data_IF_515635574295
#
_entry.id   IF_515635574295
#
_cell.length_a   1.000
_cell.length_b   1.000
_cell.length_c   1.000
_cell.angle_alpha   90.00
_cell.angle_beta   90.00
_cell.angle_gamma   90.00
#
_symmetry.space_group_name_H-M   'P 1'
#
loop_
_entity.id
_entity.type
_entity.pdbx_description
1 polymer ?
#
# COMPACT_ATOMS: atom_id res chain seq x y z
N UNK A 1 2.35 4.00 1.56
CA UNK A 1 2.55 3.75 0.52
C UNK A 1 3.62 4.72 -0.40
N UNK A 2 3.47 5.46 -0.51
CA UNK A 2 3.94 6.85 -1.71
C UNK A 2 5.30 6.78 -0.74
N UNK A 3 5.42 7.14 0.28
CA UNK A 3 6.42 7.80 1.11
C UNK A 3 7.31 6.19 1.46
N UNK A 4 6.80 5.32 1.80
CA UNK A 4 7.61 3.81 1.89
C UNK A 4 8.75 3.63 0.70
N UNK A 5 8.18 4.23 -0.63
CA UNK A 5 8.41 3.51 -1.81
C UNK A 5 9.34 4.91 -2.42
N UNK A 6 9.13 5.92 -1.98
CA UNK A 6 10.20 7.13 -2.29
C UNK A 6 9.07 7.80 -4.01
N UNK A 7 7.65 7.67 -4.27
CA UNK A 7 7.05 8.30 -5.08
C UNK A 7 5.88 8.92 -5.05
N UNK A 8 5.48 9.43 -6.18
CA UNK A 8 3.67 10.27 -5.31
C UNK A 8 2.59 9.45 -5.42
N UNK A 9 1.71 9.83 -4.61
CA UNK A 9 0.52 8.83 -4.56
C UNK A 9 -0.31 8.96 -5.80
N UNK A 10 -0.31 9.17 -7.34
CA UNK A 10 -0.68 9.20 -8.28
C UNK A 10 -0.04 7.33 -8.60
N UNK A 11 1.25 7.57 -8.90
CA UNK A 11 1.72 6.16 -9.07
C UNK A 11 1.47 5.50 -8.70
N UNK A 12 1.07 5.18 -6.76
CA UNK A 12 0.42 4.41 -6.19
C UNK A 12 -0.79 3.87 -6.31
N UNK A 13 -2.17 4.67 -6.72
CA UNK A 13 -2.79 4.67 -7.19
C UNK A 13 -3.23 3.77 -8.40
N UNK A 14 -2.37 4.18 -9.39
CA UNK A 14 -2.36 3.20 -10.56
C UNK A 14 -2.00 1.63 -10.48
N UNK A 15 -0.65 1.38 -9.57
CA UNK A 15 -0.47 0.20 -9.40
C UNK A 15 -1.67 -0.89 -8.86
N UNK A 16 -2.12 -0.11 -7.88
CA UNK A 16 -3.32 -0.74 -6.64
C UNK A 16 -4.33 -0.95 -7.94
N UNK A 17 -5.06 0.55 -8.90
CA UNK A 17 -5.87 0.00 -10.27
C UNK A 17 -5.41 -1.13 -10.63
N UNK A 18 -4.36 -1.28 -11.08
CA UNK A 18 -4.23 -2.25 -12.33
C UNK A 18 -4.73 -3.76 -11.74
N UNK A 19 -3.73 -3.51 -10.43
CA UNK A 19 -3.82 -5.07 -9.20
C UNK A 19 -5.23 -5.33 -9.23
N UNK A 20 -5.88 -4.46 -9.04
CA UNK A 20 -7.64 -4.85 -8.74
C UNK A 20 -8.29 -5.34 -10.33
N UNK A 21 -7.80 -4.19 -11.46
CA UNK A 21 -8.38 -4.53 -12.65
C UNK A 21 -7.99 -6.38 -13.10
N UNK A 22 -6.63 -6.37 -12.83
CA UNK A 22 -6.25 -7.73 -13.47
C UNK A 22 -6.65 -8.86 -12.55
N UNK A 23 -7.25 -8.53 -11.66
CA UNK A 23 -7.75 -9.96 -10.41
C UNK A 23 -7.05 -10.45 -9.54
N UNK A 24 -5.84 -9.42 -9.64
CA UNK A 24 -4.57 -10.18 -9.01
C UNK A 24 -4.86 -10.20 -6.88
N UNK A 25 -5.75 -9.02 -6.39
CA UNK A 25 -6.02 -9.08 -5.54
C UNK A 25 -7.30 -8.52 -5.56
N UNK A 26 -8.01 -9.49 -4.56
CA UNK A 26 -9.42 -8.65 -4.29
C UNK A 26 -9.66 -7.08 -3.34
N UNK A 27 -10.19 -6.07 -4.11
CA UNK A 27 -10.08 -4.56 -2.91
C UNK A 27 -10.66 -4.89 -1.66
N UNK A 28 -11.88 -5.76 -1.67
CA UNK A 28 -12.59 -6.12 -0.56
C UNK A 28 -11.57 -6.72 1.06
N UNK A 29 -10.59 -7.74 0.63
CA UNK A 29 -9.45 -8.23 1.29
C UNK A 29 -8.58 -7.40 1.57
N UNK A 30 -8.34 -6.45 0.54
CA UNK A 30 -6.83 -5.75 0.24
C UNK A 30 -6.82 -5.11 1.69
N UNK A 31 -8.50 -3.83 1.58
CA UNK A 31 -8.71 -2.60 2.09
C UNK A 31 -9.88 -2.75 3.25
N UNK A 32 -9.10 -1.96 3.89
CA UNK A 32 -9.53 -1.72 5.04
C UNK A 32 -9.50 -0.09 5.46
N UNK A 33 -11.33 0.33 5.31
CA UNK A 33 -11.55 1.50 5.63
C UNK A 33 -11.89 2.13 6.72
N UNK A 34 -11.42 2.64 7.70
CA UNK A 34 -11.09 3.80 8.96
C UNK A 34 -12.05 5.06 8.81
N UNK A 35 -12.95 4.91 9.25
CA UNK A 35 -13.31 6.11 9.79
C UNK A 35 -12.67 7.02 10.70
N UNK A 36 -11.88 8.31 10.71
CA UNK A 36 -11.72 8.79 11.56
C UNK A 36 -12.37 10.47 12.07
N UNK A 37 -13.30 10.42 12.91
CA UNK A 37 -13.71 11.70 12.82
C UNK A 37 -12.88 12.15 14.23
N UNK A 38 -12.55 13.37 13.14
CA UNK A 38 -11.71 15.00 13.54
C UNK A 38 -12.42 16.29 13.87
N UNK A 39 -12.06 16.36 14.96
CA UNK A 39 -12.85 17.77 15.44
C UNK A 39 -11.79 18.64 15.20
N UNK A 40 -12.00 19.28 13.66
CA UNK A 40 -11.17 20.53 13.38
C UNK A 40 -11.91 21.95 14.10
N UNK A 41 -11.71 22.71 15.00
CA UNK A 41 -12.26 23.26 15.91
C UNK A 41 -13.73 23.43 16.29
N UNK A 42 -14.91 23.99 15.29
CA UNK A 42 -16.05 23.93 15.34
C UNK A 42 -16.79 23.07 14.56
N UNK A 43 -16.15 21.96 13.62
CA UNK A 43 -16.54 21.22 12.96
C UNK A 43 -15.66 20.23 13.21
N UNK A 44 -16.68 18.77 12.95
CA UNK A 44 -16.38 17.62 13.25
C UNK A 44 -16.54 16.91 11.38
N UNK A 45 -14.77 16.83 11.17
CA UNK A 45 -14.37 16.28 10.20
C UNK A 45 -14.31 14.38 9.73
N UNK A 46 -14.99 14.08 9.03
CA UNK A 46 -15.10 12.70 8.79
C UNK A 46 -13.98 12.17 8.08
N UNK A 47 -12.66 12.21 7.69
CA UNK A 47 -12.03 11.45 6.71
C UNK A 47 -12.12 9.88 6.88
N UNK A 48 -12.26 9.40 6.06
CA UNK A 48 -11.76 8.09 5.26
C UNK A 48 -10.10 7.41 4.98
N UNK A 49 -9.81 6.98 5.87
CA UNK A 49 -8.33 6.25 6.08
C UNK A 49 -8.40 5.04 5.35
N UNK A 50 -8.16 4.65 3.87
CA UNK A 50 -7.85 3.69 3.58
C UNK A 50 -6.54 3.00 3.93
N UNK A 51 -6.60 1.96 4.70
CA UNK A 51 -5.07 1.17 5.04
C UNK A 51 -5.00 -0.16 3.77
N UNK A 52 -4.18 -0.69 3.24
CA UNK A 52 -3.74 -1.48 2.89
C UNK A 52 -2.88 -2.65 3.40
N UNK A 53 -3.27 -3.95 3.20
CA UNK A 53 -2.56 -5.27 3.77
C UNK A 53 -1.68 -5.08 3.23
N UNK A 54 -1.13 -6.31 3.74
CA UNK A 54 0.34 -6.72 3.00
C UNK A 54 0.78 -7.08 1.64
N UNK A 55 -0.02 -7.78 1.25
CA UNK A 55 -0.56 -8.52 0.21
C UNK A 55 -0.45 -7.07 -1.15
N UNK A 56 -1.08 -6.22 -0.55
CA UNK A 56 -1.01 -4.94 -1.73
C UNK A 56 -0.12 -4.33 -1.54
N UNK A 57 1.04 -4.17 -0.05
CA UNK A 57 2.55 -3.34 -0.08
C UNK A 57 3.23 -4.04 -0.86
N UNK A 58 3.47 -5.35 -1.26
CA UNK A 58 4.12 -6.66 -1.60
C UNK A 58 3.78 -5.77 -2.73
N UNK A 59 3.13 -6.45 -3.53
CA UNK A 59 2.45 -6.58 -4.85
C UNK A 59 2.49 -5.07 -6.10
N UNK A 60 2.22 -3.37 -4.97
CA UNK A 60 2.84 -2.26 -5.17
C UNK A 60 4.62 -2.29 -5.43
N UNK A 61 5.13 -3.01 -4.18
CA UNK A 61 6.26 -2.07 -4.30
C UNK A 61 7.39 -3.67 -5.14
N UNK A 62 6.98 -4.22 -6.10
CA UNK A 62 7.25 -4.92 -7.05
C UNK A 62 7.07 -4.36 -8.23
N UNK A 63 6.07 -3.48 -8.25
CA UNK A 63 5.67 -2.70 -9.97
C UNK A 63 6.58 -1.18 -9.79
N UNK A 64 6.76 -0.72 -8.73
CA UNK A 64 7.65 0.87 -8.29
C UNK A 64 9.07 0.46 -8.79
N UNK A 65 9.06 1.00 -9.64
CA UNK A 65 10.51 1.64 -10.01
C UNK A 65 10.95 2.99 -8.90
N UNK A 66 11.68 2.51 -7.67
CA UNK A 66 12.50 3.57 -7.00
C UNK A 66 13.47 2.88 -6.31
N UNK A 67 14.57 3.20 -5.83
CA UNK A 67 15.71 3.43 -5.20
C UNK A 67 14.99 2.21 -3.60
N UNK A 68 13.84 2.87 -3.08
CA UNK A 68 13.44 2.63 -1.98
C UNK A 68 12.57 1.07 -2.42
N UNK A 69 11.69 1.21 -3.30
CA UNK A 69 11.18 -0.12 -3.77
C UNK A 69 12.09 -1.63 -3.94
N UNK A 70 13.58 -0.88 -4.58
CA UNK A 70 14.78 -1.85 -4.62
C UNK A 70 14.41 -2.23 -3.35
N UNK A 71 15.26 -1.48 -2.08
CA UNK A 71 15.83 -1.94 -1.18
C UNK A 71 14.72 -2.89 0.14
N UNK A 72 13.68 -2.48 -0.48
CA UNK A 72 12.08 -2.61 -0.31
C UNK A 72 11.91 -4.43 -0.46
N UNK A 73 12.64 -4.73 -2.03
CA UNK A 73 12.59 -5.81 -2.38
C UNK A 73 13.34 -7.03 -2.05
N UNK A 74 14.73 -6.48 -1.64
CA UNK A 74 15.88 -6.39 -1.46
C UNK A 74 15.42 -7.80 -0.02
N UNK A 75 15.22 -6.52 0.82
CA UNK A 75 14.79 -7.01 2.63
C UNK A 75 13.45 -8.10 2.30
N UNK A 76 12.56 -7.69 1.70
CA UNK A 76 11.21 -8.81 1.38
C UNK A 76 11.53 -9.96 1.07
N UNK A 77 12.43 -10.40 0.33
CA UNK A 77 13.32 -11.87 -0.21
C UNK A 77 14.26 -12.31 0.58
N UNK A 78 14.87 -11.70 1.22
CA UNK A 78 15.68 -12.08 2.10
C UNK A 78 14.99 -12.44 3.07
N UNK A 79 14.26 -11.76 3.85
CA UNK A 79 13.04 -12.00 5.02
C UNK A 79 11.92 -13.42 5.14
N UNK A 80 11.88 -13.41 3.58
CA UNK A 80 10.93 -14.84 3.38
C UNK A 80 11.45 -15.90 2.72
N UNK A 81 12.88 -15.91 2.71
CA UNK A 81 13.85 -16.78 2.61
C UNK A 81 14.27 -17.56 3.62
N UNK A 82 14.87 -16.56 4.88
CA UNK A 82 14.83 -16.63 5.84
C UNK A 82 13.89 -17.95 6.61
N UNK A 83 12.80 -17.99 6.60
CA UNK A 83 11.38 -18.20 6.82
C UNK A 83 11.42 -19.39 6.36
N UNK A 84 12.00 -20.08 5.48
CA UNK A 84 11.71 -21.70 4.59
C UNK A 84 13.13 -21.89 4.89
N UNK A 85 14.66 -21.90 5.62
CA UNK A 85 15.76 -22.46 6.33
C UNK A 85 15.23 -23.07 7.31
#
# INVERSE_FOLDING_TARGET
MAELFGVDKSSISRHLKNIFETHELEESTTVAKIETVQNEGTRSVTRELTIYNLDAIISVGYRVNSVQATHFRQWATQTLTALFQ
#
